data_IF_920659566745
#
_entry.id   IF_920659566745
#
_cell.length_a   1.000
_cell.length_b   1.000
_cell.length_c   1.000
_cell.angle_alpha   90.00
_cell.angle_beta   90.00
_cell.angle_gamma   90.00
#
_symmetry.space_group_name_H-M   'P 1'
#
loop_
_entity.id
_entity.type
_entity.pdbx_description
1 polymer ?
#
# COMPACT_ATOMS: atom_id res chain seq x y z
N UNK A 1 -1.98 -8.56 13.81
CA UNK A 1 -3.30 -8.93 13.06
C UNK A 1 -4.35 -8.68 14.08
N UNK A 2 -5.69 -7.84 13.16
CA UNK A 2 -6.54 -7.71 13.83
C UNK A 2 -7.66 -8.40 14.49
N UNK A 3 -8.42 -8.07 15.37
CA UNK A 3 -9.60 -9.51 15.96
C UNK A 3 -10.26 -10.08 15.57
N UNK A 4 -10.84 -9.57 14.39
CA UNK A 4 -12.04 -10.11 13.67
C UNK A 4 -11.00 -11.14 12.88
N UNK A 5 -9.74 -10.92 12.36
CA UNK A 5 -9.41 -11.63 10.69
C UNK A 5 -9.12 -12.92 11.34
N UNK A 6 -8.53 -13.12 13.10
CA UNK A 6 -8.06 -13.93 13.66
C UNK A 6 -9.34 -14.43 14.04
N UNK A 7 -10.52 -14.34 14.28
CA UNK A 7 -11.85 -15.05 14.69
C UNK A 7 -12.29 -15.57 13.34
N UNK A 8 -12.50 -15.21 12.31
CA UNK A 8 -12.67 -15.14 10.63
C UNK A 8 -11.99 -16.83 10.25
N UNK A 9 -10.57 -16.33 10.55
CA UNK A 9 -10.06 -17.51 10.80
C UNK A 9 -9.72 -19.11 11.37
N UNK A 10 -9.91 -18.57 12.52
CA UNK A 10 -10.56 -19.69 13.96
C UNK A 10 -11.42 -20.50 13.28
N UNK A 11 -12.10 -20.40 12.51
CA UNK A 11 -13.07 -21.27 12.24
C UNK A 11 -12.49 -22.25 11.29
N UNK A 12 -12.60 -23.69 11.49
CA UNK A 12 -12.17 -24.82 10.89
C UNK A 12 -13.13 -24.63 9.30
N UNK A 13 -12.32 -24.73 8.37
CA UNK A 13 -12.73 -24.88 6.76
C UNK A 13 -13.08 -23.70 6.30
N UNK A 14 -13.12 -22.26 6.98
CA UNK A 14 -13.08 -21.16 6.18
C UNK A 14 -12.30 -20.63 5.46
N UNK A 15 -10.95 -20.99 6.06
CA UNK A 15 -9.40 -20.46 5.51
C UNK A 15 -9.60 -20.70 3.57
N UNK A 16 -9.71 -21.57 3.03
CA UNK A 16 -9.81 -21.77 1.45
C UNK A 16 -10.54 -20.86 1.06
N UNK A 17 -11.77 -20.24 1.03
CA UNK A 17 -12.76 -19.15 0.58
C UNK A 17 -12.25 -17.98 1.13
N UNK A 18 -11.97 -17.74 2.23
CA UNK A 18 -11.17 -16.60 2.76
C UNK A 18 -10.05 -16.75 1.88
N UNK A 19 -9.44 -17.05 1.67
CA UNK A 19 -7.93 -17.39 0.68
C UNK A 19 -8.39 -16.50 -1.04
N UNK A 20 -9.52 -17.70 -1.13
CA UNK A 20 -10.12 -17.33 -2.52
C UNK A 20 -10.13 -15.56 -3.04
N UNK A 21 -11.37 -15.45 -1.90
CA UNK A 21 -12.18 -14.23 -1.85
C UNK A 21 -10.55 -13.17 -1.91
N UNK A 22 -9.62 -12.86 -0.83
CA UNK A 22 -8.79 -12.31 -0.86
C UNK A 22 -7.84 -12.35 -2.21
N UNK A 23 -7.96 -13.42 -2.81
CA UNK A 23 -6.61 -13.85 -3.95
C UNK A 23 -7.48 -12.48 -5.25
N UNK A 24 -8.80 -13.13 -5.10
CA UNK A 24 -9.55 -12.23 -5.90
C UNK A 24 -9.62 -10.55 -6.02
N UNK A 25 -9.85 -9.83 -5.05
CA UNK A 25 -9.46 -8.44 -4.34
C UNK A 25 -8.62 -8.11 -4.46
N UNK A 26 -6.92 -8.96 -4.06
CA UNK A 26 -6.17 -8.33 -4.13
C UNK A 26 -5.82 -8.25 -6.20
N UNK A 27 -6.31 -9.08 -6.77
CA UNK A 27 -6.32 -8.88 -8.54
C UNK A 27 -6.65 -7.84 -9.15
N UNK A 28 -8.32 -7.37 -8.29
CA UNK A 28 -9.11 -6.42 -8.67
C UNK A 28 -8.11 -4.69 -7.96
N UNK A 29 -7.93 -4.97 -6.93
CA UNK A 29 -6.38 -3.52 -6.53
C UNK A 29 -5.84 -3.82 -7.77
N UNK A 30 -5.13 -4.82 -8.31
CA UNK A 30 -3.90 -4.53 -8.69
C UNK A 30 -4.53 -3.96 -10.03
N UNK A 31 -5.49 -4.19 -10.86
CA UNK A 31 -5.92 -3.90 -12.00
C UNK A 31 -6.19 -2.69 -12.07
N UNK A 32 -7.13 -1.99 -11.37
CA UNK A 32 -7.55 -0.60 -11.25
C UNK A 32 -5.80 0.35 -10.68
N UNK A 33 -5.21 0.34 -9.84
CA UNK A 33 -3.77 0.66 -9.66
C UNK A 33 -2.68 0.28 -10.88
N UNK A 34 -2.47 -0.72 -11.64
CA UNK A 34 -2.04 -0.26 -13.00
C UNK A 34 -2.71 0.78 -13.51
N UNK A 35 -4.03 0.59 -14.12
CA UNK A 35 -4.74 1.81 -14.67
C UNK A 35 -3.84 3.10 -14.53
N UNK A 36 -3.70 3.42 -13.56
CA UNK A 36 -3.06 4.81 -12.70
C UNK A 36 -1.92 5.05 -12.83
N UNK A 37 -0.83 4.07 -12.70
CA UNK A 37 0.21 3.47 -12.59
C UNK A 37 0.78 4.03 -11.24
N UNK A 38 -0.01 3.44 -10.31
CA UNK A 38 0.15 3.42 -8.74
C UNK A 38 1.01 2.10 -8.11
N UNK A 39 1.69 2.51 -7.07
CA UNK A 39 1.89 1.59 -6.53
C UNK A 39 1.04 1.33 -4.99
N UNK A 40 1.16 0.13 -4.70
CA UNK A 40 -0.08 -0.22 -3.59
C UNK A 40 0.19 0.80 -2.39
N UNK A 41 2.04 1.02 -2.30
CA UNK A 41 2.53 1.40 -0.94
C UNK A 41 1.82 2.98 -1.26
N UNK A 42 1.56 3.61 -2.40
CA UNK A 42 1.13 5.25 -2.72
C UNK A 42 -0.01 5.76 -2.02
N UNK A 43 -0.45 4.52 -1.70
CA UNK A 43 -1.92 4.92 -1.45
C UNK A 43 -2.13 5.14 0.54
N UNK A 44 -0.82 5.22 0.79
CA UNK A 44 -0.76 5.14 2.07
C UNK A 44 -1.04 6.70 2.94
N UNK A 45 -2.10 7.27 3.88
CA UNK A 45 -2.56 8.30 3.95
C UNK A 45 -1.37 9.16 4.99
N UNK A 46 -0.57 10.24 3.94
CA UNK A 46 0.28 11.16 4.79
C UNK A 46 -0.40 11.68 6.02
N UNK A 47 -1.38 11.81 6.42
CA UNK A 47 -1.58 12.53 7.41
C UNK A 47 -1.39 11.69 8.89
N UNK A 48 -0.90 10.31 8.65
CA UNK A 48 -0.66 8.99 10.01
C UNK A 48 0.78 9.81 10.07
N UNK A 49 0.89 10.03 11.01
CA UNK A 49 2.40 10.25 11.60
C UNK A 49 3.47 9.32 11.41
N UNK A 50 3.21 8.14 11.39
CA UNK A 50 4.46 7.09 10.90
C UNK A 50 4.21 7.06 9.99
N UNK A 51 3.16 7.30 8.42
CA UNK A 51 3.63 7.54 7.03
C UNK A 51 4.51 8.87 7.25
N UNK A 52 4.43 9.92 7.26
CA UNK A 52 4.73 11.36 7.06
C UNK A 52 6.47 10.77 7.61
N UNK A 53 6.84 10.56 9.14
CA UNK A 53 8.23 10.07 9.52
C UNK A 53 8.77 9.01 8.52
N UNK A 54 8.30 7.91 7.86
CA UNK A 54 8.58 6.96 7.02
C UNK A 54 9.00 7.87 5.75
N UNK A 55 8.12 8.76 5.10
CA UNK A 55 8.23 9.72 3.88
C UNK A 55 9.19 10.07 4.08
N UNK A 56 10.27 11.46 5.49
CA UNK A 56 10.73 12.02 5.42
C UNK A 56 12.18 10.99 5.32
N UNK A 57 12.36 9.56 5.89
CA UNK A 57 12.95 9.11 5.91
C UNK A 57 13.61 8.37 4.27
N UNK A 58 12.75 8.62 3.24
CA UNK A 58 13.06 7.78 1.96
C UNK A 58 14.45 8.30 1.22
N UNK A 59 14.76 8.00 0.89
CA UNK A 59 15.89 8.57 -0.17
C UNK A 59 15.37 9.66 -0.82
N UNK A 60 15.74 10.74 -1.32
CA UNK A 60 15.45 11.52 -2.46
C UNK A 60 14.83 11.38 -3.36
N UNK A 61 15.32 10.38 -4.42
CA UNK A 61 15.37 9.90 -5.48
C UNK A 61 13.97 8.88 -5.82
N UNK A 62 13.84 8.27 -4.56
CA UNK A 62 12.62 7.28 -4.14
C UNK A 62 11.63 8.21 -3.85
N UNK A 63 11.45 9.21 -3.21
CA UNK A 63 10.35 10.22 -3.42
C UNK A 63 9.82 10.95 -4.52
N UNK A 64 10.71 11.59 -5.22
CA UNK A 64 10.85 11.62 -6.39
C UNK A 64 10.37 11.21 -7.69
N UNK A 65 10.80 9.69 -7.02
CA UNK A 65 9.63 8.16 -8.11
C UNK A 65 8.44 8.49 -7.85
N UNK A 66 8.08 8.62 -6.47
CA UNK A 66 6.86 8.19 -5.80
C UNK A 66 5.94 9.75 -6.07
N UNK A 67 6.43 10.75 -5.94
CA UNK A 67 5.62 11.89 -6.72
C UNK A 67 5.35 12.10 -8.14
N UNK A 68 6.51 11.28 -9.16
CA UNK A 68 6.05 11.48 -10.20
C UNK A 68 4.78 10.59 -10.71
N UNK A 69 4.70 9.42 -9.72
CA UNK A 69 3.23 8.45 -9.91
C UNK A 69 1.95 9.21 -9.74
N UNK A 70 2.35 9.59 -8.38
CA UNK A 70 0.71 10.82 -7.73
C UNK A 70 0.68 11.84 -8.57
N UNK A 71 1.62 12.77 -9.09
CA UNK A 71 1.21 13.69 -10.15
C UNK A 71 0.32 13.08 -11.43
N UNK A 72 0.92 11.65 -12.26
CA UNK A 72 0.67 10.79 -13.03
C UNK A 72 -0.58 10.52 -13.25
N UNK A 73 -1.29 10.26 -11.95
CA UNK A 73 -2.41 9.19 -11.42
C UNK A 73 -3.18 10.63 -11.00
N UNK A 74 -3.14 11.89 -10.65
CA UNK A 74 -3.48 13.15 -10.79
C UNK A 74 -3.75 13.00 -12.27
N UNK A 75 -3.29 13.40 -12.48
CA UNK A 75 -3.53 13.82 -14.55
C UNK A 75 -4.50 13.28 -14.92
N UNK A 76 -4.09 11.72 -15.08
CA UNK A 76 -5.50 11.10 -15.72
C UNK A 76 -6.57 10.67 -14.83
N UNK A 77 -6.80 10.82 -13.20
CA UNK A 77 -8.17 10.79 -13.01
C UNK A 77 -8.74 12.30 -13.13
N UNK A 78 -8.32 13.90 -13.50
CA UNK A 78 -8.73 14.65 -14.29
C UNK A 78 -9.50 14.19 -15.54
N UNK A 79 -8.45 13.92 -15.97
CA UNK A 79 -8.67 13.26 -18.07
C UNK A 79 -9.61 12.62 -17.45
N UNK A 80 -9.96 11.82 -16.67
CA UNK A 80 -11.17 10.35 -16.73
C UNK A 80 -10.28 9.67 -18.06
N UNK A 81 -8.88 9.70 -18.21
CA UNK A 81 -8.22 8.69 -18.93
C UNK A 81 -7.18 7.89 -18.23
N UNK A 82 -6.80 6.54 -18.76
CA UNK A 82 -6.28 5.49 -17.82
C UNK A 82 -4.99 5.80 -18.91
N UNK A 83 -3.84 4.63 -18.34
CA UNK A 83 -2.46 4.17 -19.08
C UNK A 83 -2.54 3.69 -20.21
N UNK A 84 -1.99 3.73 -21.15
CA UNK A 84 -1.69 2.28 -22.68
C UNK A 84 -1.28 1.45 -21.15
N UNK A 85 -1.96 0.18 -21.93
CA UNK A 85 -1.87 -1.24 -21.49
C UNK A 85 -0.64 -1.83 -21.49
N UNK A 86 0.55 -1.20 -22.90
CA UNK A 86 1.64 -1.90 -22.67
C UNK A 86 2.74 -1.13 -21.67
N UNK A 87 2.21 0.34 -20.77
CA UNK A 87 3.09 0.73 -19.81
C UNK A 87 2.19 -0.12 -18.39
N UNK A 88 1.05 0.06 -18.31
CA UNK A 88 0.45 -0.38 -17.14
C UNK A 88 0.62 -1.92 -16.63
N UNK A 89 1.38 -2.55 -17.77
CA UNK A 89 1.56 -4.05 -17.41
C UNK A 89 3.42 -3.95 -16.95
N UNK A 90 3.93 -2.89 -17.17
CA UNK A 90 5.30 -3.22 -16.68
C UNK A 90 5.82 -2.38 -15.15
N UNK A 91 4.45 -2.07 -14.77
CA UNK A 91 4.70 -0.96 -13.35
C UNK A 91 4.22 -2.49 -12.18
N UNK A 92 5.22 -2.45 -11.00
CA UNK A 92 5.15 -3.60 -10.25
C UNK A 92 4.42 -2.70 -9.01
N UNK A 93 3.08 -2.79 -8.87
CA UNK A 93 2.29 -2.96 -8.49
C UNK A 93 2.08 -2.94 -6.66
N UNK A 94 3.17 -4.39 -6.35
CA UNK A 94 3.28 -4.50 -5.38
C UNK A 94 4.68 -4.55 -4.46
N UNK A 95 5.23 -4.20 -5.09
CA UNK A 95 6.50 -3.86 -4.92
C UNK A 95 6.88 -2.82 -3.53
N UNK A 96 7.32 -3.43 -2.24
CA UNK A 96 7.00 -2.48 -0.98
C UNK A 96 8.39 -1.53 -1.39
N UNK A 97 7.82 -0.29 -0.71
CA UNK A 97 9.15 0.95 -0.58
C UNK A 97 9.10 1.49 0.94
N UNK A 98 7.77 1.94 1.35
CA UNK A 98 7.64 2.41 2.24
C UNK A 98 6.91 1.20 3.35
N UNK A 99 6.20 0.42 3.33
CA UNK A 99 5.23 -0.41 3.89
C UNK A 99 6.12 -0.58 5.20
N UNK A 100 7.43 -1.18 5.01
CA UNK A 100 8.22 -1.90 5.60
C UNK A 100 8.75 -0.93 6.58
N UNK A 101 9.23 0.59 6.28
CA UNK A 101 9.59 1.22 6.82
C UNK A 101 8.57 2.19 8.06
N UNK A 102 7.13 2.11 7.78
CA UNK A 102 6.17 2.50 7.96
C UNK A 102 5.90 1.28 9.50
N UNK A 103 6.16 -0.23 9.47
CA UNK A 103 5.66 -1.37 10.20
C UNK A 103 6.77 -1.14 11.32
N UNK A 104 7.82 -0.33 10.79
CA UNK A 104 8.82 -0.56 11.78
C UNK A 104 9.13 0.60 12.58
N UNK A 105 8.73 1.58 11.80
CA UNK A 105 8.43 2.93 12.84
C UNK A 105 7.11 2.52 13.93
N UNK A 106 5.93 2.36 13.54
CA UNK A 106 4.82 1.50 14.46
C UNK A 106 5.27 0.68 16.05
N UNK A 107 6.19 -0.29 15.25
CA UNK A 107 6.70 -0.76 16.40
C UNK A 107 7.84 -0.25 17.36
N UNK A 108 8.83 0.79 16.74
CA UNK A 108 9.49 1.50 17.82
C UNK A 108 8.44 2.66 18.72
N UNK A 109 7.82 2.55 17.91
CA UNK A 109 6.79 3.91 18.68
C UNK A 109 5.80 2.77 19.63
N UNK A 110 5.11 1.54 19.79
CA UNK A 110 4.39 0.95 20.69
C UNK A 110 5.56 0.35 21.83
N UNK A 111 6.90 0.32 21.11
CA UNK A 111 7.76 0.10 22.45
C UNK A 111 8.24 1.13 23.37
N UNK A 112 8.30 2.23 22.87
CA UNK A 112 8.43 3.31 23.81
C UNK A 112 7.37 3.98 24.87
N UNK A 113 5.81 3.35 23.74
CA UNK A 113 4.79 3.41 24.68
C UNK A 113 5.09 2.55 26.02
N UNK A 114 5.37 1.34 25.69
CA UNK A 114 5.30 -0.04 26.83
C UNK A 114 6.39 0.62 27.36
N UNK A 115 7.28 1.08 27.37
CA UNK A 115 8.63 1.53 28.07
C UNK A 115 8.07 2.72 29.23
N UNK A 116 7.07 3.19 29.31
CA UNK A 116 6.38 4.49 29.58
C UNK A 116 7.54 5.81 29.55
N UNK A 117 8.29 6.06 28.27
CA UNK A 117 8.83 7.07 28.25
C UNK A 117 7.82 8.03 27.15
#
# INVERSE_FOLDING_TARGET
MGRLADLVLSVPGTRPLVTALARWYRREVEQELRKFGLRYDDLLLETDPEVSAALEQLPPAEQELRWKRIKRALDLSMKKTYLAENIAQQEDVWNPYLRERVSLIKQKRQELIESGE
#
